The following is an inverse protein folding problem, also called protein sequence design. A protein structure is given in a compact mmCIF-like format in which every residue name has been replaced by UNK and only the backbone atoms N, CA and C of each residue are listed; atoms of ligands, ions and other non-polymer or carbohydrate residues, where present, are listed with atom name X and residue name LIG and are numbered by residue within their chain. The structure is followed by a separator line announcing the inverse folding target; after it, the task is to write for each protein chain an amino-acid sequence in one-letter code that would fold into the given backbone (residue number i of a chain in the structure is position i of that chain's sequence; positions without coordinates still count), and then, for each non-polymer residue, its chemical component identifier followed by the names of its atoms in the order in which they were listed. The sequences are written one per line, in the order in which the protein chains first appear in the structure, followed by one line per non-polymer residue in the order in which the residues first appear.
data_IF_128816152609
#
_entry.id   IF_128816152609
#
_cell.length_a   1.000
_cell.length_b   1.000
_cell.length_c   1.000
_cell.angle_alpha   90.00
_cell.angle_beta   90.00
_cell.angle_gamma   90.00
#
_symmetry.space_group_name_H-M   'P 1'
#
loop_
_entity.id
_entity.type
_entity.pdbx_description
1 polymer ?
#
# COMPACT_ATOMS: atom_id res chain seq x y z
N UNK A 1 -38.41 45.53 5.02
CA UNK A 1 -37.04 45.30 5.41
C UNK A 1 -36.67 44.09 6.27
N UNK A 2 -37.86 43.75 7.06
CA UNK A 2 -38.16 42.26 7.57
C UNK A 2 -37.84 40.85 6.75
N UNK A 3 -38.42 41.14 5.53
CA UNK A 3 -38.65 39.99 4.65
C UNK A 3 -36.67 39.58 3.91
N UNK A 4 -35.92 40.84 3.66
CA UNK A 4 -34.57 40.27 3.14
C UNK A 4 -33.70 39.79 4.43
N UNK A 5 -34.46 39.85 5.36
CA UNK A 5 -32.97 39.85 7.05
C UNK A 5 -33.62 38.21 6.98
N UNK A 6 -34.94 37.35 6.70
CA UNK A 6 -35.46 36.02 6.73
C UNK A 6 -34.49 35.60 5.21
N UNK A 7 -34.59 35.77 4.15
CA UNK A 7 -33.70 35.54 3.40
C UNK A 7 -32.05 35.39 3.46
N UNK A 8 -32.10 36.56 4.20
CA UNK A 8 -30.52 36.32 4.80
C UNK A 8 -29.91 35.16 5.62
N UNK A 9 -30.91 35.28 6.22
CA UNK A 9 -30.61 34.08 7.53
C UNK A 9 -31.05 32.57 7.41
N UNK A 10 -31.76 32.61 6.02
CA UNK A 10 -31.89 31.09 5.60
C UNK A 10 -30.94 30.81 4.66
N UNK A 11 -30.40 31.33 3.95
CA UNK A 11 -28.96 31.63 2.93
C UNK A 11 -28.27 30.77 4.01
N UNK A 12 -27.92 31.53 5.02
CA UNK A 12 -26.66 31.36 6.23
C UNK A 12 -26.70 30.06 6.62
N UNK A 13 -28.43 29.74 7.36
CA UNK A 13 -28.29 28.23 7.63
C UNK A 13 -28.23 27.45 6.46
N UNK A 14 -28.81 27.74 5.38
CA UNK A 14 -27.97 26.62 4.76
C UNK A 14 -26.44 26.47 3.60
N UNK A 15 -25.82 27.29 4.04
CA UNK A 15 -24.84 27.59 3.71
C UNK A 15 -24.16 26.67 4.89
N UNK A 16 -24.38 26.75 6.16
CA UNK A 16 -24.25 26.07 7.37
C UNK A 16 -24.07 24.82 7.78
N UNK A 17 -25.29 24.32 6.70
CA UNK A 17 -26.26 23.03 6.61
C UNK A 17 -24.95 22.24 5.17
N UNK A 18 -24.86 22.97 3.99
CA UNK A 18 -23.49 21.87 3.28
C UNK A 18 -22.34 22.03 3.92
N UNK A 19 -22.19 22.92 4.79
CA UNK A 19 -20.68 22.42 4.93
C UNK A 19 -20.40 21.75 6.45
N UNK A 20 -21.50 21.42 6.87
CA UNK A 20 -21.22 20.33 7.67
C UNK A 20 -21.70 18.83 7.21
N UNK A 21 -22.42 18.79 5.70
CA UNK A 21 -22.58 17.37 5.16
C UNK A 21 -21.12 17.08 4.35
N UNK A 22 -20.57 18.52 3.93
CA UNK A 22 -19.32 18.44 3.12
C UNK A 22 -17.99 17.63 3.97
N UNK A 23 -18.00 18.47 5.20
CA UNK A 23 -17.26 17.77 6.57
C UNK A 23 -17.75 16.16 6.66
N UNK A 24 -18.95 16.16 6.96
CA UNK A 24 -19.63 14.76 7.31
C UNK A 24 -18.77 13.24 6.19
N UNK A 25 -19.15 14.03 4.71
CA UNK A 25 -18.76 13.36 3.98
C UNK A 25 -17.19 13.07 3.68
N UNK A 26 -16.27 13.69 4.18
CA UNK A 26 -14.93 14.11 3.79
C UNK A 26 -14.44 13.18 5.00
N UNK A 27 -14.86 13.36 6.03
CA UNK A 27 -14.75 12.45 7.36
C UNK A 27 -14.97 10.96 7.23
N UNK A 28 -16.13 10.73 6.28
CA UNK A 28 -16.73 8.91 6.12
C UNK A 28 -15.35 9.04 5.06
N UNK A 29 -15.22 9.37 3.91
CA UNK A 29 -14.04 8.50 2.95
C UNK A 29 -13.15 8.73 3.76
N UNK A 30 -12.68 9.35 4.01
CA UNK A 30 -11.19 9.51 5.33
C UNK A 30 -11.16 8.03 5.71
N UNK A 31 -12.15 7.63 6.52
CA UNK A 31 -12.00 6.65 7.80
C UNK A 31 -12.35 5.12 6.54
N UNK A 32 -12.96 5.40 5.52
CA UNK A 32 -13.44 4.26 4.90
C UNK A 32 -11.98 3.65 4.22
N UNK A 33 -11.52 4.77 3.52
CA UNK A 33 -10.00 4.24 3.20
C UNK A 33 -9.43 4.21 3.45
N UNK A 34 -9.28 4.64 5.29
CA UNK A 34 -8.19 3.91 6.04
C UNK A 34 -8.43 2.51 6.52
N UNK A 35 -9.82 2.59 6.32
CA UNK A 35 -10.56 0.92 6.59
C UNK A 35 -9.89 -0.22 6.23
N UNK A 36 -10.05 0.36 4.74
CA UNK A 36 -9.97 -0.31 3.44
C UNK A 36 -8.64 -0.75 3.00
N UNK A 37 -7.66 0.17 3.28
CA UNK A 37 -6.09 0.13 3.25
C UNK A 37 -5.65 -0.83 4.39
N UNK A 38 -6.32 -0.65 5.52
CA UNK A 38 -5.98 -1.71 6.68
C UNK A 38 -6.18 -3.32 6.47
N UNK A 39 -7.42 -3.07 5.70
CA UNK A 39 -7.98 -4.61 5.20
C UNK A 39 -6.77 -5.25 4.35
N UNK A 40 -6.43 -4.16 3.58
CA UNK A 40 -5.95 -4.89 2.22
C UNK A 40 -4.33 -5.18 2.76
N UNK A 41 -4.08 -4.36 3.96
CA UNK A 41 -2.31 -4.63 4.05
C UNK A 41 -2.13 -5.96 5.20
N UNK A 42 -3.31 -6.51 5.78
CA UNK A 42 -4.06 -7.28 6.66
C UNK A 42 -3.54 -8.95 5.78
N UNK A 43 -4.33 -8.58 4.70
CA UNK A 43 -4.63 -9.93 3.91
C UNK A 43 -3.19 -9.88 3.13
N UNK A 44 -2.26 -9.36 2.46
CA UNK A 44 -1.25 -8.85 2.17
C UNK A 44 -0.17 -9.64 2.63
N UNK A 45 -0.04 -9.02 3.70
CA UNK A 45 0.65 -9.91 5.24
C UNK A 45 0.31 -11.79 5.41
N UNK A 46 -0.85 -11.73 5.74
CA UNK A 46 -1.50 -12.76 5.82
C UNK A 46 -0.22 -13.83 4.67
N UNK A 47 -0.50 -13.28 3.38
CA UNK A 47 0.36 -14.02 2.08
C UNK A 47 1.53 -14.75 2.21
N UNK A 48 2.26 -13.04 3.06
CA UNK A 48 3.80 -13.23 2.78
C UNK A 48 4.09 -13.77 4.43
N UNK A 49 3.27 -14.18 5.61
CA UNK A 49 3.44 -14.91 6.12
C UNK A 49 3.52 -16.57 6.45
N UNK A 50 2.43 -17.17 5.09
CA UNK A 50 2.23 -18.01 4.63
C UNK A 50 3.37 -18.26 3.80
N UNK A 51 4.09 -17.92 2.85
CA UNK A 51 5.34 -17.84 2.34
C UNK A 51 6.17 -18.09 3.08
N UNK A 52 6.51 -17.19 4.07
CA UNK A 52 7.47 -17.69 4.92
C UNK A 52 7.43 -18.71 5.84
N UNK A 53 6.63 -19.19 6.23
CA UNK A 53 5.91 -21.02 6.77
C UNK A 53 6.42 -21.86 5.26
N UNK A 54 5.80 -21.86 4.86
CA UNK A 54 6.59 -22.64 3.73
C UNK A 54 7.84 -22.58 3.64
N UNK A 55 8.27 -21.51 3.10
CA UNK A 55 10.28 -21.42 3.30
C UNK A 55 10.87 -22.15 4.40
N UNK A 56 10.03 -21.97 5.31
CA UNK A 56 10.82 -22.68 6.59
C UNK A 56 10.55 -24.09 6.82
N UNK A 57 9.56 -24.20 5.98
CA UNK A 57 9.35 -25.96 6.52
C UNK A 57 9.50 -26.63 4.72
N UNK A 58 10.19 -26.04 3.75
CA UNK A 58 10.98 -26.47 2.70
C UNK A 58 11.66 -27.83 3.06
N UNK A 59 12.03 -28.92 2.12
CA UNK A 59 13.06 -29.67 2.88
C UNK A 59 13.83 -30.16 1.44
N UNK A 60 13.45 -29.81 0.57
CA UNK A 60 14.07 -30.60 -0.87
C UNK A 60 14.32 -29.18 -1.54
N UNK A 61 15.20 -28.50 -2.15
CA UNK A 61 15.64 -28.03 -2.95
C UNK A 61 14.50 -27.26 -3.94
N UNK A 62 14.17 -28.16 -4.70
CA UNK A 62 12.53 -27.65 -5.30
C UNK A 62 11.30 -26.99 -4.86
N UNK A 63 11.00 -27.65 -3.32
CA UNK A 63 10.34 -26.78 -2.47
C UNK A 63 10.99 -25.60 -1.86
N UNK A 64 12.16 -25.21 -1.68
CA UNK A 64 12.62 -24.03 -1.82
C UNK A 64 12.69 -23.01 -2.54
N UNK A 65 12.89 -23.53 -3.76
CA UNK A 65 12.99 -22.35 -4.69
C UNK A 65 11.27 -21.93 -5.10
N UNK A 66 10.27 -22.59 -4.99
CA UNK A 66 8.66 -22.63 -5.12
C UNK A 66 8.72 -22.02 -4.04
N UNK A 67 8.84 -21.50 -3.06
CA UNK A 67 8.68 -21.36 -1.79
C UNK A 67 8.89 -19.80 -1.45
N UNK A 68 10.73 -19.49 -1.81
CA UNK A 68 11.42 -18.13 -2.69
C UNK A 68 10.73 -17.52 -3.41
N UNK A 69 9.87 -18.06 -4.30
CA UNK A 69 9.29 -17.68 -5.87
C UNK A 69 7.72 -16.82 -5.14
N UNK A 70 7.08 -18.08 -4.45
CA UNK A 70 5.51 -17.01 -3.73
C UNK A 70 6.05 -15.96 -2.90
N UNK A 71 6.83 -16.18 -1.90
CA UNK A 71 7.27 -15.18 -1.31
C UNK A 71 7.89 -13.78 -1.40
N UNK A 72 8.64 -13.82 -3.03
CA UNK A 72 8.89 -12.64 -3.85
C UNK A 72 7.57 -12.03 -4.36
N UNK A 73 6.53 -13.25 -5.09
CA UNK A 73 5.29 -12.97 -5.44
C UNK A 73 4.75 -11.98 -4.32
N UNK A 74 4.43 -12.19 -2.79
CA UNK A 74 3.96 -11.73 -1.95
C UNK A 74 4.42 -10.05 -1.84
N UNK A 75 5.39 -10.43 -2.02
CA UNK A 75 6.29 -8.80 -1.81
C UNK A 75 5.83 -7.98 -2.67
N UNK A 76 5.80 -8.56 -4.28
CA UNK A 76 5.67 -8.10 -5.19
C UNK A 76 3.49 -7.01 -5.69
N UNK A 77 2.87 -8.24 -5.09
CA UNK A 77 1.50 -7.48 -4.78
C UNK A 77 1.61 -6.47 -3.88
N UNK A 78 2.71 -6.70 -2.52
CA UNK A 78 2.34 -5.71 -1.51
C UNK A 78 2.81 -4.04 -2.48
N UNK A 79 4.07 -4.17 -3.04
CA UNK A 79 4.25 -3.17 -3.80
C UNK A 79 3.61 -2.31 -5.00
N UNK A 80 2.62 -3.44 -5.98
CA UNK A 80 1.77 -3.19 -6.83
C UNK A 80 0.57 -2.53 -5.98
N UNK A 81 0.08 -2.67 -4.52
CA UNK A 81 -0.25 -2.44 -3.65
C UNK A 81 -0.38 -0.94 -3.46
N UNK A 82 1.07 -0.35 -2.87
CA UNK A 82 1.35 0.79 -2.54
C UNK A 82 1.30 1.79 -3.87
N UNK A 83 1.84 1.16 -5.10
CA UNK A 83 2.13 2.24 -6.71
C UNK A 83 0.84 2.59 -6.51
N UNK A 84 -0.70 1.75 -6.46
CA UNK A 84 -1.48 1.98 -6.90
C UNK A 84 -2.43 2.98 -5.57
N UNK A 85 -1.75 3.47 -4.53
CA UNK A 85 -2.62 4.05 -3.49
C UNK A 85 -3.53 3.22 -2.62
N UNK A 86 -3.30 1.62 -2.88
CA UNK A 86 -4.79 1.24 -1.49
C UNK A 86 -3.80 0.71 -0.62
N UNK A 87 -2.50 0.88 -0.04
CA UNK A 87 -1.73 1.01 1.08
C UNK A 87 -1.63 2.29 1.25
N UNK A 88 -1.68 2.90 2.34
CA UNK A 88 -1.05 4.54 3.29
C UNK A 88 0.35 3.94 3.20
N UNK A 89 0.97 5.47 2.55
CA UNK A 89 2.51 5.40 2.19
C UNK A 89 3.15 5.53 3.50
N UNK A 90 2.92 6.07 4.55
CA UNK A 90 3.24 5.95 6.40
C UNK A 90 3.61 4.22 6.58
N UNK A 91 2.56 3.76 6.44
CA UNK A 91 2.54 2.14 7.02
C UNK A 91 3.42 1.61 6.16
N UNK A 92 3.32 1.52 4.68
CA UNK A 92 4.25 1.20 3.94
C UNK A 92 5.95 1.19 3.80
N UNK A 93 6.00 2.46 4.55
CA UNK A 93 7.31 2.97 4.26
C UNK A 93 8.06 2.27 6.21
N UNK A 94 6.99 2.30 7.19
CA UNK A 94 7.11 1.74 8.06
C UNK A 94 7.42 -0.07 8.28
N UNK A 95 6.65 -0.30 7.51
CA UNK A 95 6.72 -1.87 7.22
C UNK A 95 7.61 -2.62 6.52
N UNK A 96 7.66 -1.93 5.27
CA UNK A 96 8.01 -2.61 4.00
C UNK A 96 9.55 -2.32 3.31
N UNK A 97 9.32 -0.90 3.22
CA UNK A 97 10.74 0.08 2.64
C UNK A 97 12.13 -1.02 3.00
N UNK A 98 12.20 -1.37 4.08
CA UNK A 98 14.19 -1.62 4.92
C UNK A 98 14.00 -3.70 4.33
N UNK A 99 12.58 -4.05 4.16
CA UNK A 99 12.79 -5.50 3.50
C UNK A 99 12.92 -5.23 1.98
N UNK A 100 12.32 -4.74 1.57
CA UNK A 100 12.09 -4.46 -0.34
C UNK A 100 13.80 -4.30 -0.53
N UNK A 101 14.24 -3.04 0.11
CA UNK A 101 15.81 -2.98 -0.49
C UNK A 101 16.44 -4.02 0.22
N UNK A 102 16.09 -4.36 1.28
CA UNK A 102 17.13 -6.29 1.20
C UNK A 102 17.04 -6.90 0.14
N UNK A 103 15.55 -7.58 -0.23
CA UNK A 103 15.50 -8.13 -0.96
C UNK A 103 16.09 -7.84 -2.81
N UNK A 104 16.13 -6.33 -3.20
CA UNK A 104 16.57 -5.83 -4.23
C UNK A 104 18.18 -6.35 -4.04
N UNK A 105 18.59 -5.82 -2.87
CA UNK A 105 20.20 -5.63 -2.68
C UNK A 105 20.94 -7.22 -2.17
N UNK A 106 19.96 -8.19 -2.17
CA UNK A 106 20.69 -9.97 -1.87
C UNK A 106 20.52 -10.33 -3.26
N UNK A 107 21.79 -11.10 -3.68
CA UNK A 107 22.23 -11.91 -4.56
C UNK A 107 21.44 -13.26 -4.40
N UNK A 108 20.88 -13.49 -3.29
CA UNK A 108 19.60 -14.35 -3.02
C UNK A 108 18.94 -14.63 -4.05
N UNK A 109 18.57 -13.25 -4.64
CA UNK A 109 17.10 -13.83 -5.50
C UNK A 109 17.21 -13.36 -6.97
N UNK A 110 18.78 -12.70 -7.50
CA UNK A 110 19.19 -12.44 -8.53
C UNK A 110 18.67 -13.60 -9.80
N UNK A 111 18.65 -14.96 -9.19
CA UNK A 111 18.34 -16.17 -10.44
C UNK A 111 16.55 -15.86 -10.58
N UNK A 112 15.96 -15.36 -9.75
CA UNK A 112 14.53 -14.94 -9.85
C UNK A 112 13.85 -13.93 -10.95
N UNK A 113 15.03 -12.74 -10.73
CA UNK A 113 15.11 -11.33 -11.32
C UNK A 113 15.44 -11.67 -12.46
N UNK A 114 16.04 -12.58 -12.76
CA UNK A 114 16.30 -12.33 -14.37
C UNK A 114 15.75 -13.46 -14.95
N UNK A 115 15.37 -14.72 -14.45
CA UNK A 115 14.38 -15.77 -14.94
C UNK A 115 13.02 -15.14 -15.38
N UNK A 116 12.59 -13.86 -14.54
CA UNK A 116 11.21 -13.44 -15.13
C UNK A 116 11.07 -12.17 -14.03
N UNK A 117 12.08 -11.38 -14.73
CA UNK A 117 11.68 -9.63 -13.97
C UNK A 117 10.58 -9.26 -14.51
N UNK A 118 9.32 -9.48 -15.53
CA UNK A 118 8.39 -8.79 -15.20
C UNK A 118 7.40 -8.82 -13.66
N UNK A 119 7.44 -10.65 -13.58
CA UNK A 119 6.89 -10.72 -12.51
C UNK A 119 7.13 -10.17 -10.75
N UNK A 120 8.05 -9.31 -10.60
CA UNK A 120 8.62 -8.35 -10.01
C UNK A 120 8.47 -7.21 -9.98
N UNK A 121 8.05 -6.32 -10.87
CA UNK A 121 8.52 -5.30 -11.74
C UNK A 121 8.12 -4.17 -10.39
N UNK A 122 6.96 -4.58 -9.51
CA UNK A 122 6.53 -3.86 -8.92
C UNK A 122 7.25 -3.24 -7.51
N UNK A 123 8.24 -4.86 -7.48
CA UNK A 123 9.52 -4.54 -6.39
C UNK A 123 10.60 -3.77 -6.65
N UNK A 124 11.26 -3.20 -8.01
CA UNK A 124 11.65 -2.40 -9.02
C UNK A 124 11.23 -1.24 -8.79
N UNK A 125 10.22 -1.03 -9.10
CA UNK A 125 9.22 0.59 -9.86
C UNK A 125 9.39 1.05 -7.92
N UNK A 126 8.69 0.03 -6.90
CA UNK A 126 9.29 1.03 -5.60
C UNK A 126 10.89 1.22 -5.07
N UNK A 127 11.33 0.10 -5.17
CA UNK A 127 13.07 0.44 -4.77
C UNK A 127 13.52 1.47 -5.82
N UNK A 128 13.31 1.85 -7.11
CA UNK A 128 13.51 3.03 -7.34
C UNK A 128 12.77 4.39 -7.50
N UNK A 129 11.73 4.33 -6.93
CA UNK A 129 10.80 5.29 -5.98
C UNK A 129 11.49 6.00 -5.06
N UNK A 130 11.92 5.20 -4.15
CA UNK A 130 12.50 5.50 -2.54
C UNK A 130 13.99 6.08 -2.89
N UNK A 131 14.77 5.64 -4.19
CA UNK A 131 16.30 5.96 -4.54
C UNK A 131 16.10 7.39 -5.59
N UNK A 132 14.97 7.86 -5.85
CA UNK A 132 15.10 8.95 -6.55
C UNK A 132 14.43 9.73 -5.66
N UNK A 133 14.12 9.64 -4.27
CA UNK A 133 13.82 10.26 -3.35
C UNK A 133 15.06 10.63 -2.35
N UNK A 134 15.29 10.10 -2.18
CA UNK A 134 16.64 9.60 -1.34
C UNK A 134 17.85 10.98 -2.35
N UNK A 135 17.39 11.07 -3.68
CA UNK A 135 18.68 12.07 -4.10
C UNK A 135 17.86 13.35 -4.48
N UNK A 136 16.58 13.65 -4.04
CA UNK A 136 15.70 15.12 -4.06
C UNK A 136 15.82 15.91 -2.87
N UNK A 137 16.10 14.96 -1.74
CA UNK A 137 16.40 15.63 -0.49
C UNK A 137 17.86 15.85 -0.23
#
# INVERSE_FOLDING_TARGET
METLKIAFTDSNLLSGIFIVFALAAYFSYDLARNYMSALIELKLKESVDLAKRRLATARTESERRLATAELLSAYNQICIAYLNKQILSESFQRSYRAKIERIVNSEEYDEFFQDSPEDYLGIFLVHEKFKNRKRGA
#
